data_IF_075773947907
#
_entry.id   IF_075773947907
#
_cell.length_a   1.000
_cell.length_b   1.000
_cell.length_c   1.000
_cell.angle_alpha   90.00
_cell.angle_beta   90.00
_cell.angle_gamma   90.00
#
_symmetry.space_group_name_H-M   'P 1'
#
loop_
_entity.id
_entity.type
_entity.pdbx_description
1 polymer ?
#
# COMPACT_ATOMS: atom_id res chain seq x y z
N UNK A 1 14.29 13.03 -22.21
CA UNK A 1 15.55 12.40 -20.95
C UNK A 1 16.06 11.49 -21.09
N UNK A 2 17.64 11.57 -21.04
CA UNK A 2 18.29 10.25 -20.92
C UNK A 2 17.55 9.12 -20.17
N UNK A 3 18.17 7.55 -20.34
CA UNK A 3 18.32 6.78 -19.27
C UNK A 3 18.91 7.37 -18.01
N UNK A 4 19.57 7.55 -18.09
CA UNK A 4 20.67 7.55 -16.98
C UNK A 4 20.08 8.93 -16.17
N UNK A 5 19.54 9.74 -16.96
CA UNK A 5 18.76 10.81 -16.38
C UNK A 5 17.70 10.71 -15.83
N UNK A 6 16.37 9.75 -16.28
CA UNK A 6 15.31 8.87 -15.68
C UNK A 6 15.67 8.08 -14.36
N UNK A 7 16.61 7.54 -14.64
CA UNK A 7 17.25 6.44 -13.66
C UNK A 7 17.59 7.62 -12.16
N UNK A 8 18.55 8.33 -12.10
CA UNK A 8 19.15 9.79 -11.26
C UNK A 8 17.43 9.96 -10.72
N UNK A 9 16.83 10.25 -11.40
CA UNK A 9 15.33 11.48 -11.19
C UNK A 9 14.03 10.32 -10.24
N UNK A 10 14.29 8.95 -11.05
CA UNK A 10 13.43 8.25 -9.71
C UNK A 10 13.91 7.73 -8.55
N UNK A 11 16.05 7.83 -8.64
CA UNK A 11 15.97 7.62 -7.17
C UNK A 11 16.23 8.51 -6.27
N UNK A 12 16.32 9.67 -6.69
CA UNK A 12 15.65 10.61 -5.57
C UNK A 12 14.58 11.34 -5.42
N UNK A 13 13.88 10.95 -5.96
CA UNK A 13 12.11 10.97 -5.52
C UNK A 13 12.00 9.74 -4.74
N UNK A 14 12.67 8.48 -4.89
CA UNK A 14 12.33 7.48 -4.08
C UNK A 14 12.77 7.89 -2.67
N UNK A 15 13.84 8.23 -2.34
CA UNK A 15 15.00 8.71 -1.47
C UNK A 15 14.11 9.57 -0.62
N UNK A 16 13.46 10.77 -1.40
CA UNK A 16 12.28 11.46 -0.58
C UNK A 16 11.14 11.45 0.14
N UNK A 17 11.00 10.17 -0.87
CA UNK A 17 9.03 9.89 -0.29
C UNK A 17 9.38 8.69 0.87
N UNK A 18 10.81 7.85 1.18
CA UNK A 18 10.84 6.90 1.64
C UNK A 18 11.14 7.78 3.44
N UNK A 19 12.52 8.94 3.07
CA UNK A 19 11.84 9.86 4.32
C UNK A 19 10.81 10.46 4.77
N UNK A 20 10.33 11.35 3.74
CA UNK A 20 8.86 11.78 4.55
C UNK A 20 8.08 10.71 5.06
N UNK A 21 7.94 9.12 4.54
CA UNK A 21 7.02 8.34 4.59
C UNK A 21 7.35 7.60 6.32
N UNK A 22 8.80 7.16 6.52
CA UNK A 22 9.66 6.67 7.41
C UNK A 22 9.48 7.91 8.82
N UNK A 23 9.55 9.18 8.46
CA UNK A 23 9.20 10.62 9.65
C UNK A 23 7.41 10.37 9.73
N UNK A 24 6.80 9.70 9.36
CA UNK A 24 5.19 9.67 9.92
C UNK A 24 5.30 8.36 11.27
N UNK A 25 4.68 9.07 12.41
CA UNK A 25 4.56 8.51 13.47
C UNK A 25 3.63 7.52 13.42
N UNK A 26 3.41 5.77 14.30
CA UNK A 26 2.50 4.82 14.25
C UNK A 26 1.47 4.81 14.24
N UNK A 27 1.16 6.21 14.81
CA UNK A 27 -0.56 6.03 15.18
C UNK A 27 -1.19 6.94 13.97
N UNK A 28 -0.45 7.62 13.19
CA UNK A 28 -0.50 8.34 11.67
C UNK A 28 -0.85 7.87 10.89
N UNK A 29 0.48 6.57 10.47
CA UNK A 29 0.70 5.45 9.80
C UNK A 29 -0.26 4.45 9.69
N UNK A 30 -1.04 4.38 10.86
CA UNK A 30 -2.23 3.13 11.31
C UNK A 30 -3.73 3.96 10.68
N UNK A 31 -3.89 4.93 11.33
CA UNK A 31 -4.94 5.89 10.68
C UNK A 31 -4.63 6.30 9.45
N UNK A 32 -3.83 6.82 8.39
CA UNK A 32 -3.82 6.83 7.30
C UNK A 32 -3.76 5.35 6.25
N UNK A 33 -3.19 4.34 6.92
CA UNK A 33 -3.23 2.93 5.96
C UNK A 33 -4.95 2.70 6.08
N UNK A 34 -5.94 2.66 7.29
CA UNK A 34 -7.03 2.62 8.14
C UNK A 34 -7.79 3.55 6.39
N UNK A 35 -7.78 4.59 6.33
CA UNK A 35 -8.37 5.72 5.38
C UNK A 35 -8.09 4.93 3.88
N UNK A 36 -6.84 4.66 3.14
CA UNK A 36 -6.94 3.99 2.01
C UNK A 36 -7.47 2.73 1.72
N UNK A 37 -7.56 1.68 3.30
CA UNK A 37 -8.18 0.34 2.57
C UNK A 37 -9.61 0.64 2.84
N UNK A 38 -9.96 1.45 3.50
CA UNK A 38 -11.93 1.92 3.30
C UNK A 38 -12.22 2.56 1.71
N UNK A 39 -10.74 3.38 1.21
CA UNK A 39 -10.97 3.18 0.10
C UNK A 39 -11.12 2.93 -1.42
N UNK A 40 -10.32 1.80 -0.87
CA UNK A 40 -9.89 0.55 -1.73
C UNK A 40 -10.88 -0.23 -1.90
N UNK A 41 -11.80 -0.85 -0.44
CA UNK A 41 -12.58 -1.53 -0.82
C UNK A 41 -13.97 -1.21 -1.04
N UNK A 42 -14.21 -0.16 -1.05
CA UNK A 42 -15.17 0.93 -1.64
C UNK A 42 -15.32 0.99 -3.29
N UNK A 43 -13.97 0.70 -4.04
CA UNK A 43 -13.80 0.60 -5.23
C UNK A 43 -14.83 0.08 -5.83
N UNK A 44 -15.74 -0.38 -6.99
CA UNK A 44 -16.63 -0.84 -7.68
C UNK A 44 -15.97 -2.42 -8.38
N UNK A 45 -14.26 -1.55 -8.63
CA UNK A 45 -13.46 -2.95 -9.35
C UNK A 45 -12.77 -3.98 -8.27
N UNK A 46 -13.64 -3.79 -7.16
CA UNK A 46 -12.98 -4.50 -5.93
C UNK A 46 -14.46 -5.50 -5.81
N UNK A 47 -15.46 -4.79 -5.91
CA UNK A 47 -16.71 -5.53 -5.22
C UNK A 47 -16.92 -6.73 -5.45
N UNK A 48 -16.89 -7.77 -6.73
CA UNK A 48 -17.03 -8.46 -7.55
C UNK A 48 -15.84 -9.26 -7.67
N UNK A 49 -14.48 -9.06 -7.05
CA UNK A 49 -13.42 -10.03 -7.44
C UNK A 49 -13.29 -11.10 -6.76
N UNK A 50 -13.30 -12.49 -7.41
CA UNK A 50 -12.89 -13.25 -6.50
C UNK A 50 -11.52 -13.81 -6.20
N UNK A 51 -10.30 -12.25 -6.73
CA UNK A 51 -9.07 -12.74 -6.13
C UNK A 51 -8.38 -11.41 -6.31
N UNK A 52 -7.88 -11.29 -5.35
CA UNK A 52 -6.96 -9.83 -5.65
C UNK A 52 -5.77 -10.25 -5.00
N UNK A 53 -4.62 -9.58 -5.99
CA UNK A 53 -3.48 -9.85 -5.23
C UNK A 53 -2.86 -8.80 -4.48
N UNK A 54 -2.32 -9.11 -2.98
CA UNK A 54 -1.83 -8.24 -2.86
C UNK A 54 0.04 -8.29 -2.29
N UNK A 55 0.58 -7.32 -1.37
CA UNK A 55 1.97 -7.76 -1.07
C UNK A 55 1.76 -7.70 0.52
N UNK A 56 2.73 -8.10 0.95
CA UNK A 56 3.14 -8.03 2.18
C UNK A 56 3.84 -6.57 2.76
N UNK A 57 3.47 -5.54 3.42
CA UNK A 57 3.70 -4.57 3.62
C UNK A 57 4.97 -4.27 4.32
N UNK A 58 5.95 -3.87 3.99
CA UNK A 58 7.28 -3.28 5.15
C UNK A 58 7.59 -2.15 5.13
N UNK A 59 8.28 -1.70 6.78
CA UNK A 59 8.45 -0.79 7.43
C UNK A 59 7.37 0.25 7.14
N UNK A 60 7.82 1.63 6.34
CA UNK A 60 6.29 2.63 6.94
C UNK A 60 5.22 2.48 5.83
N UNK A 61 5.55 1.05 4.71
CA UNK A 61 4.29 0.89 3.68
C UNK A 61 2.91 1.01 4.26
N UNK A 62 2.03 0.99 3.37
CA UNK A 62 0.50 1.01 3.58
C UNK A 62 0.09 -0.17 4.24
N UNK A 63 -0.36 -0.52 5.47
CA UNK A 63 -0.26 -1.82 6.03
C UNK A 63 -1.50 -2.51 4.88
N UNK A 64 -1.00 -3.54 5.18
CA UNK A 64 -2.13 -4.82 3.97
C UNK A 64 -2.26 -6.00 5.08
N UNK A 65 -2.63 -5.95 6.32
CA UNK A 65 -2.90 -6.74 6.99
C UNK A 65 -3.71 -7.89 6.09
N UNK A 66 -3.67 -9.28 6.50
CA UNK A 66 -4.20 -10.15 5.96
C UNK A 66 -6.20 -10.07 6.28
N UNK A 67 -6.22 -9.72 6.80
CA UNK A 67 -7.94 -9.13 7.50
C UNK A 67 -8.43 -9.15 6.20
N UNK A 68 -8.94 -10.09 5.57
CA UNK A 68 -9.90 -10.02 4.48
C UNK A 68 -11.27 -10.17 6.01
N UNK A 69 -12.12 -8.95 5.86
CA UNK A 69 -13.65 -8.96 6.43
C UNK A 69 -14.42 -9.67 5.77
N UNK A 70 -14.33 -9.90 4.06
CA UNK A 70 -15.76 -10.38 3.29
C UNK A 70 -16.37 -11.33 3.52
N UNK A 71 -16.68 -12.49 3.62
CA UNK A 71 -17.05 -13.96 3.83
C UNK A 71 -16.46 -14.67 3.30
N UNK A 72 -15.66 -14.34 1.81
CA UNK A 72 -15.23 -15.21 0.46
C UNK A 72 -13.81 -15.37 0.58
N UNK A 73 -12.79 -14.63 1.28
CA UNK A 73 -11.56 -15.32 1.65
C UNK A 73 -11.22 -16.29 2.06
N UNK A 74 -11.22 -17.29 1.40
CA UNK A 74 -10.41 -17.99 1.61
C UNK A 74 -9.02 -18.19 2.00
N UNK A 75 -8.47 -17.90 3.41
CA UNK A 75 -7.09 -18.17 4.59
C UNK A 75 -7.00 -19.62 3.66
N UNK A 76 -6.37 -19.72 2.81
CA UNK A 76 -5.26 -20.75 2.25
C UNK A 76 -4.19 -21.64 3.69
N UNK A 77 -5.10 -21.94 4.52
CA UNK A 77 -3.93 -22.72 5.17
C UNK A 77 -3.26 -24.07 4.63
#
# INVERSE_FOLDING_TARGET
MRPSELKRAKRDVRRSVLAARDALGEAERVARSTAIRRRFLALHEVEDVGVVMGFWSFGSEVSTPPRCSRPRCSTWS
#
